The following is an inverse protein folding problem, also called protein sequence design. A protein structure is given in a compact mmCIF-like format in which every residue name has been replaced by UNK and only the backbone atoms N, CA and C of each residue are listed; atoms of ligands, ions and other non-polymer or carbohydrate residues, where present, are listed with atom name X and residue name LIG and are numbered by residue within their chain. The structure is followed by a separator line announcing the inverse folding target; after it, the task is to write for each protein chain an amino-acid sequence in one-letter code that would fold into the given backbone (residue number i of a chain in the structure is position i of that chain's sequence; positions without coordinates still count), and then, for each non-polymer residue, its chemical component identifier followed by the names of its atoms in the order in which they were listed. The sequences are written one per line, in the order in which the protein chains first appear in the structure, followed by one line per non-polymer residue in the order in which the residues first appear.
data_IF_241650061563
#
_entry.id   IF_241650061563
#
_cell.length_a   1.000
_cell.length_b   1.000
_cell.length_c   1.000
_cell.angle_alpha   90.00
_cell.angle_beta   90.00
_cell.angle_gamma   90.00
#
_symmetry.space_group_name_H-M   'P 1'
#
loop_
_entity.id
_entity.type
_entity.pdbx_description
1 polymer ?
#
# COMPACT_ATOMS: atom_id res chain seq x y z
N UNK A 1 6.95 -17.48 -20.91
CA UNK A 1 5.80 -17.91 -20.25
C UNK A 1 5.51 -16.15 -20.15
N UNK A 2 4.31 -15.80 -21.06
CA UNK A 2 3.64 -14.69 -21.50
C UNK A 2 3.15 -13.96 -20.13
N UNK A 3 3.50 -12.93 -20.04
CA UNK A 3 2.84 -12.03 -18.71
C UNK A 3 1.76 -11.33 -18.70
N UNK A 4 1.75 -11.07 -19.99
CA UNK A 4 0.67 -10.60 -20.60
C UNK A 4 -0.99 -11.03 -20.80
N UNK A 5 -1.31 -12.30 -20.19
CA UNK A 5 -2.48 -13.30 -20.26
C UNK A 5 -2.63 -12.72 -19.06
N UNK A 6 -1.91 -13.35 -17.37
CA UNK A 6 -1.55 -13.17 -16.33
C UNK A 6 -2.31 -11.72 -16.14
N UNK A 7 -1.74 -10.58 -16.42
CA UNK A 7 -2.35 -9.01 -16.02
C UNK A 7 -3.90 -8.98 -16.29
N UNK A 8 -4.18 -9.48 -17.51
CA UNK A 8 -5.37 -9.84 -18.07
C UNK A 8 -6.90 -10.07 -16.85
N UNK A 9 -6.06 -10.85 -15.91
CA UNK A 9 -7.30 -11.78 -14.71
C UNK A 9 -7.05 -10.46 -13.72
N UNK A 10 -6.34 -9.53 -13.62
CA UNK A 10 -6.16 -8.47 -12.38
C UNK A 10 -6.92 -7.25 -13.09
N UNK A 11 -8.16 -7.27 -12.60
CA UNK A 11 -8.64 -6.00 -13.86
C UNK A 11 -8.61 -4.30 -12.96
N UNK A 12 -8.69 -4.80 -12.15
CA UNK A 12 -8.49 -3.79 -10.59
C UNK A 12 -6.83 -3.24 -10.70
N UNK A 13 -5.77 -4.16 -10.91
CA UNK A 13 -4.58 -3.51 -11.02
C UNK A 13 -4.60 -2.77 -12.37
N UNK A 14 -4.81 -3.22 -13.41
CA UNK A 14 -4.62 -2.75 -14.82
C UNK A 14 -5.67 -1.13 -14.95
N UNK A 15 -6.96 -1.37 -13.51
CA UNK A 15 -7.36 -0.30 -13.77
C UNK A 15 -7.11 0.98 -13.07
N UNK A 16 -6.28 0.64 -12.12
CA UNK A 16 -5.50 0.99 -10.99
C UNK A 16 -4.16 2.02 -12.11
N UNK A 17 -3.49 1.30 -12.64
CA UNK A 17 -2.43 1.51 -13.45
C UNK A 17 -2.74 3.02 -14.49
N UNK A 18 -4.16 2.41 -15.35
CA UNK A 18 -4.75 3.46 -16.08
C UNK A 18 -5.75 4.82 -15.47
N UNK A 19 -5.79 5.26 -14.37
CA UNK A 19 -5.98 6.29 -13.89
C UNK A 19 -4.73 6.99 -13.57
N UNK A 20 -4.21 6.18 -13.02
CA UNK A 20 -2.40 6.72 -12.65
C UNK A 20 -1.62 7.10 -13.19
N UNK A 21 -1.84 6.47 -14.97
CA UNK A 21 -0.96 7.19 -15.99
C UNK A 21 -2.24 8.09 -16.54
N UNK A 22 -3.20 8.34 -16.25
CA UNK A 22 -4.13 9.29 -17.04
C UNK A 22 -3.78 10.45 -15.97
N UNK A 23 -3.65 10.58 -14.73
CA UNK A 23 -3.29 11.54 -13.41
C UNK A 23 -2.05 12.20 -13.74
N UNK A 24 -0.97 11.43 -13.99
CA UNK A 24 0.60 11.82 -14.60
C UNK A 24 0.76 12.59 -15.35
N UNK A 25 -0.06 12.11 -16.71
CA UNK A 25 -0.35 12.77 -18.33
C UNK A 25 -0.94 14.32 -17.51
N UNK A 26 -2.17 13.84 -16.67
CA UNK A 26 -3.00 15.40 -16.71
C UNK A 26 -2.01 16.60 -16.10
N UNK A 27 -1.28 15.64 -15.05
CA UNK A 27 -0.08 16.54 -14.28
C UNK A 27 0.46 17.15 -14.76
N UNK A 28 1.42 16.73 -15.37
CA UNK A 28 2.32 16.92 -16.57
C UNK A 28 1.79 18.04 -17.92
N UNK A 29 0.67 17.95 -18.11
CA UNK A 29 -0.36 19.06 -19.05
C UNK A 29 -0.90 20.16 -18.32
N UNK A 30 -0.62 20.30 -17.32
CA UNK A 30 -0.86 21.25 -16.35
C UNK A 30 0.19 22.08 -15.39
N UNK A 31 1.49 21.40 -16.18
CA UNK A 31 2.49 21.81 -15.60
C UNK A 31 4.10 21.55 -14.52
N UNK A 32 3.14 20.80 -14.25
CA UNK A 32 3.95 20.01 -13.19
C UNK A 32 5.02 19.01 -14.37
N UNK A 33 6.84 19.04 -13.61
CA UNK A 33 7.63 18.50 -13.95
C UNK A 33 8.23 17.69 -13.31
N UNK A 34 9.30 16.65 -14.05
CA UNK A 34 10.06 16.17 -13.13
C UNK A 34 9.47 15.01 -12.17
N UNK A 35 9.54 15.06 -10.93
CA UNK A 35 8.96 14.70 -9.91
C UNK A 35 7.59 14.35 -9.40
N UNK A 36 6.67 15.46 -9.99
CA UNK A 36 5.96 15.89 -9.16
C UNK A 36 4.18 15.34 -10.61
N UNK A 37 4.49 15.28 -11.62
CA UNK A 37 3.66 13.95 -12.30
C UNK A 37 3.81 12.80 -12.30
N UNK A 38 5.11 12.25 -11.60
CA UNK A 38 5.14 10.80 -11.68
C UNK A 38 4.43 10.68 -10.15
N UNK A 39 4.53 11.57 -8.87
CA UNK A 39 3.93 11.29 -7.85
C UNK A 39 2.11 11.47 -8.03
N UNK A 40 1.89 12.43 -8.46
CA UNK A 40 0.51 12.29 -9.09
C UNK A 40 0.25 10.66 -9.79
N UNK A 41 0.88 10.38 -10.60
CA UNK A 41 0.53 9.05 -11.29
C UNK A 41 0.59 7.73 -10.15
N UNK A 42 1.62 8.12 -9.36
CA UNK A 42 1.93 7.21 -8.09
C UNK A 42 0.70 7.10 -7.33
N UNK A 43 0.41 8.68 -6.96
CA UNK A 43 -0.95 8.59 -5.93
C UNK A 43 -2.07 8.19 -5.95
N UNK A 44 -2.78 8.90 -7.67
CA UNK A 44 -4.40 8.13 -8.31
C UNK A 44 -4.26 6.28 -8.19
N UNK A 45 -2.98 5.71 -9.36
CA UNK A 45 -2.63 4.56 -8.90
C UNK A 45 -2.79 3.25 -7.70
N UNK A 46 -1.81 4.29 -6.33
CA UNK A 46 -2.04 3.71 -5.31
C UNK A 46 -3.21 3.59 -4.66
N UNK A 47 -3.62 5.11 -4.75
CA UNK A 47 -5.45 5.29 -4.06
C UNK A 47 -6.62 4.53 -4.84
N UNK A 48 -6.40 4.30 -6.00
CA UNK A 48 -7.63 3.94 -6.60
C UNK A 48 -7.49 1.92 -6.24
N UNK A 49 -6.10 1.73 -6.53
CA UNK A 49 -6.12 0.06 -5.96
C UNK A 49 -6.48 -0.20 -4.62
N UNK A 50 -5.87 0.52 -3.47
CA UNK A 50 -6.37 0.29 -2.27
C UNK A 50 -8.13 0.30 -1.87
N UNK A 51 -8.80 1.77 -3.07
CA UNK A 51 -10.14 1.90 -2.40
C UNK A 51 -10.64 0.54 -3.07
N UNK A 52 -10.29 0.68 -4.68
CA UNK A 52 -10.97 -0.64 -5.22
C UNK A 52 -10.99 -2.16 -4.84
N UNK A 53 -9.66 -2.53 -3.84
CA UNK A 53 -9.99 -3.60 -3.13
C UNK A 53 -10.47 -3.71 -1.75
N UNK A 54 -10.44 -2.69 -1.35
CA UNK A 54 -10.91 -2.85 -0.04
C UNK A 54 -12.64 -3.04 0.04
N UNK A 55 -12.92 -2.04 -1.50
CA UNK A 55 -14.73 -1.64 -1.99
C UNK A 55 -14.65 -3.42 -2.04
N UNK A 56 -14.21 -3.82 -3.07
CA UNK A 56 -14.27 -5.47 -3.36
C UNK A 56 -14.78 -6.16 -2.43
N UNK A 57 -13.94 -6.38 -1.88
CA UNK A 57 -13.43 -7.33 -0.77
C UNK A 57 -14.32 -6.75 0.31
N UNK A 58 -15.01 -5.87 0.64
CA UNK A 58 -15.39 -5.78 2.17
C UNK A 58 -16.97 -6.13 2.11
N UNK A 59 -16.99 -7.04 1.67
CA UNK A 59 -18.57 -8.09 1.88
C UNK A 59 -18.37 -9.37 1.13
N UNK A 60 -17.23 -9.72 0.59
CA UNK A 60 -16.97 -10.97 0.48
C UNK A 60 -16.77 -11.54 1.91
N UNK A 61 -17.45 -12.71 1.43
CA UNK A 61 -17.38 -13.39 2.59
C UNK A 61 -16.53 -15.07 3.03
N UNK A 62 -15.99 -15.54 3.73
CA UNK A 62 -14.30 -16.55 3.72
C UNK A 62 -14.73 -17.14 2.50
N UNK A 63 -15.93 -18.19 2.12
CA UNK A 63 -15.94 -18.57 1.05
C UNK A 63 -15.16 -18.06 -0.44
N UNK A 64 -16.12 -16.81 -0.72
CA UNK A 64 -15.59 -16.10 -1.46
C UNK A 64 -14.09 -15.65 -1.57
N UNK A 65 -13.52 -15.07 -0.73
CA UNK A 65 -12.33 -14.94 0.19
C UNK A 65 -11.22 -16.45 -0.92
N UNK A 66 -11.45 -17.67 -0.01
CA UNK A 66 -10.83 -18.42 -0.17
C UNK A 66 -10.54 -19.11 -2.04
N UNK A 67 -11.82 -18.93 -2.88
CA UNK A 67 -12.21 -19.18 -4.21
C UNK A 67 -11.16 -18.09 -4.72
N UNK A 68 -11.05 -16.74 -4.37
CA UNK A 68 -10.04 -15.87 -5.40
C UNK A 68 -8.75 -16.03 -5.00
N UNK A 69 -8.44 -16.67 -3.56
CA UNK A 69 -7.12 -16.93 -3.29
C UNK A 69 -6.17 -18.03 -4.21
N UNK A 70 -7.29 -19.10 -4.20
CA UNK A 70 -7.04 -20.10 -4.88
C UNK A 70 -6.77 -19.68 -6.63
N UNK A 71 -7.27 -18.79 -6.79
CA UNK A 71 -7.17 -17.95 -8.85
C UNK A 71 -6.02 -17.49 -9.16
N UNK A 72 -5.56 -16.66 -7.58
CA UNK A 72 -4.47 -15.99 -8.11
C UNK A 72 -3.40 -16.16 -7.42
N UNK A 73 -2.97 -17.14 -7.19
CA UNK A 73 -1.67 -17.86 -5.80
C UNK A 73 -0.64 -17.65 -6.87
N UNK A 74 0.05 -18.05 -8.42
CA UNK A 74 0.72 -17.90 -8.76
C UNK A 74 2.09 -16.41 -8.83
N UNK A 75 1.20 -15.57 -8.96
CA UNK A 75 1.50 -13.85 -8.94
C UNK A 75 1.47 -13.27 -7.76
N UNK A 76 1.05 -13.73 -6.56
CA UNK A 76 0.75 -12.51 -5.77
C UNK A 76 2.20 -12.08 -4.64
N UNK A 77 2.96 -13.09 -4.92
CA UNK A 77 4.42 -12.67 -3.99
C UNK A 77 4.80 -11.78 -4.74
N UNK A 78 4.63 -11.61 -6.58
CA UNK A 78 5.22 -10.87 -7.07
C UNK A 78 4.71 -9.21 -7.40
N UNK A 79 3.34 -9.46 -6.82
CA UNK A 79 2.79 -8.03 -6.65
C UNK A 79 3.09 -7.62 -5.70
N UNK A 80 3.00 -8.08 -4.46
CA UNK A 80 3.51 -7.78 -3.18
C UNK A 80 5.29 -7.58 -3.42
N UNK A 81 5.76 -7.54 -4.00
CA UNK A 81 7.19 -7.14 -3.57
C UNK A 81 7.31 -6.35 -4.86
N UNK A 82 6.87 -6.21 -6.14
CA UNK A 82 6.94 -4.86 -6.79
C UNK A 82 5.97 -3.58 -6.56
N UNK A 83 5.25 -4.21 -6.23
CA UNK A 83 4.20 -2.98 -5.20
C UNK A 83 4.96 -2.30 -4.22
N UNK A 84 5.72 -3.03 -3.08
CA UNK A 84 6.54 -2.54 -2.19
C UNK A 84 7.55 -1.49 -2.01
N UNK A 85 7.92 -1.85 -3.50
CA UNK A 85 9.25 -1.55 -4.31
C UNK A 85 8.89 -0.45 -4.89
N UNK A 86 7.63 -0.32 -5.09
CA UNK A 86 6.86 1.06 -6.02
C UNK A 86 6.95 2.11 -4.95
N UNK A 87 6.06 1.40 -3.81
CA UNK A 87 6.01 2.07 -2.79
C UNK A 87 7.17 3.01 -1.79
N UNK A 88 8.35 2.08 -1.81
CA UNK A 88 9.79 2.99 -1.25
C UNK A 88 10.23 3.48 -2.22
N UNK A 89 9.96 3.34 -3.31
CA UNK A 89 10.72 4.48 -4.87
C UNK A 89 10.07 5.67 -4.87
N UNK A 90 8.62 6.15 -4.43
CA UNK A 90 8.00 7.08 -4.30
C UNK A 90 8.18 7.61 -3.22
N UNK A 91 8.68 7.28 -1.91
CA UNK A 91 9.40 8.32 -1.07
C UNK A 91 10.52 8.43 -1.22
N UNK A 92 11.46 7.87 -2.00
CA UNK A 92 12.62 8.57 -2.86
C UNK A 92 12.16 9.88 -3.38
N UNK A 93 11.23 9.69 -4.78
CA UNK A 93 10.78 10.54 -5.23
C UNK A 93 10.59 11.91 -4.14
N UNK A 94 10.02 11.76 -3.05
CA UNK A 94 9.19 12.66 -2.13
C UNK A 94 10.43 13.30 -1.85
N UNK A 95 11.28 12.85 -1.13
CA UNK A 95 12.52 13.34 -1.14
C UNK A 95 13.12 14.33 -2.47
N UNK A 96 13.32 13.58 -3.07
CA UNK A 96 13.67 14.59 -4.47
C UNK A 96 12.84 15.88 -4.88
N UNK A 97 11.47 15.11 -4.82
CA UNK A 97 10.91 16.80 -5.53
C UNK A 97 10.68 17.94 -3.90
N UNK A 98 10.59 17.78 -2.94
CA UNK A 98 10.90 18.56 -1.62
C UNK A 98 12.15 19.13 -1.75
N UNK A 99 13.21 18.46 -1.99
CA UNK A 99 14.73 18.96 -2.99
C UNK A 99 14.55 20.31 -3.54
N UNK A 100 14.19 19.71 -4.80
CA UNK A 100 13.94 20.30 -5.97
C UNK A 100 13.19 21.73 -5.86
N UNK A 101 12.07 21.21 -4.95
CA UNK A 101 11.58 23.17 -5.11
C UNK A 101 11.91 23.76 -3.42
N UNK A 102 13.06 23.84 -2.87
CA UNK A 102 13.47 24.02 -1.83
C UNK A 102 13.72 25.73 -1.91
N UNK A 103 13.32 26.85 -1.52
CA UNK A 103 13.26 28.14 -1.71
C UNK A 103 13.15 29.14 -3.10
N UNK A 104 11.94 28.12 -3.15
CA UNK A 104 10.56 28.54 -4.70
C UNK A 104 9.57 28.67 -4.24
N UNK A 105 8.37 29.66 -5.09
CA UNK A 105 7.64 29.75 -4.39
C UNK A 105 6.34 28.63 -4.65
N UNK A 106 7.21 26.99 -4.80
CA UNK A 106 6.25 25.96 -5.63
C UNK A 106 6.67 25.05 -3.81
N UNK A 107 7.23 24.96 -3.09
CA UNK A 107 7.77 24.79 -1.86
C UNK A 107 6.62 24.28 -0.85
N UNK A 108 5.36 24.92 -0.83
CA UNK A 108 4.55 24.83 0.13
C UNK A 108 3.43 23.86 -0.92
N UNK A 109 3.01 23.93 -2.29
CA UNK A 109 2.58 22.68 -3.01
C UNK A 109 3.56 20.75 -3.01
N UNK A 110 4.90 21.54 -3.13
CA UNK A 110 5.58 20.41 -3.03
C UNK A 110 5.57 19.43 -1.86
N UNK A 111 5.22 19.85 -0.58
CA UNK A 111 5.13 19.42 0.92
C UNK A 111 4.01 18.92 1.20
N UNK A 112 3.02 19.68 0.39
CA UNK A 112 1.52 18.77 0.48
C UNK A 112 1.57 17.68 -0.36
N UNK A 113 2.01 17.76 -1.50
CA UNK A 113 1.91 16.43 -2.48
C UNK A 113 2.78 15.25 -1.99
N UNK A 114 4.23 15.61 -1.39
CA UNK A 114 5.04 14.79 -0.27
C UNK A 114 4.09 14.03 0.82
N UNK A 115 3.81 14.92 1.79
CA UNK A 115 2.74 14.44 2.65
C UNK A 115 1.97 13.58 2.24
N UNK A 116 0.93 14.02 1.25
CA UNK A 116 0.25 13.21 0.66
C UNK A 116 0.30 11.54 0.31
N UNK A 117 1.77 11.87 -0.22
CA UNK A 117 2.46 10.72 -0.96
C UNK A 117 2.69 9.82 0.10
N UNK A 118 3.07 10.48 1.36
CA UNK A 118 3.34 8.81 2.70
C UNK A 118 2.53 8.71 2.70
N UNK A 119 0.84 9.49 2.95
CA UNK A 119 0.13 9.11 3.86
C UNK A 119 -0.87 7.51 3.02
N UNK A 120 -0.65 8.25 1.21
CA UNK A 120 -1.27 7.08 0.65
C UNK A 120 -0.90 6.01 0.33
N UNK A 121 0.66 6.15 0.11
CA UNK A 121 1.63 4.90 0.08
C UNK A 121 1.93 4.24 1.28
N UNK A 122 1.71 5.05 2.80
CA UNK A 122 1.63 3.91 3.66
C UNK A 122 -0.08 3.10 3.90
N UNK A 123 -0.85 3.41 3.78
CA UNK A 123 -2.54 3.13 3.43
C UNK A 123 -2.22 2.02 2.50
N UNK A 124 -1.74 2.34 1.27
CA UNK A 124 -1.61 1.18 0.01
C UNK A 124 -1.09 0.36 0.29
N UNK A 125 -0.05 0.34 1.08
CA UNK A 125 0.81 -1.09 1.60
C UNK A 125 0.34 -2.31 2.69
N UNK A 126 -0.83 -0.80 3.49
CA UNK A 126 -1.72 -1.81 4.63
C UNK A 126 -3.06 -2.64 3.99
N UNK A 127 -3.42 -2.24 2.89
CA UNK A 127 -4.65 -2.74 2.36
C UNK A 127 -3.69 -3.85 1.44
N UNK A 128 -2.78 -3.40 0.59
CA UNK A 128 -1.70 -4.85 0.03
C UNK A 128 -1.67 -5.74 0.73
N UNK A 129 -0.87 -5.71 2.40
CA UNK A 129 -0.73 -6.73 3.24
C UNK A 129 -1.54 -7.50 3.85
N UNK A 130 -2.89 -6.79 4.05
CA UNK A 130 -4.27 -7.40 4.17
C UNK A 130 -4.86 -8.28 2.91
N UNK A 131 -4.85 -7.79 1.75
CA UNK A 131 -5.19 -8.75 0.97
C UNK A 131 -4.12 -10.01 0.78
N UNK A 132 -3.00 -9.71 0.77
CA UNK A 132 -2.13 -11.03 0.83
C UNK A 132 -2.02 -11.72 2.57
N UNK A 133 -2.49 -11.17 3.18
CA UNK A 133 -2.56 -12.08 4.53
C UNK A 133 -3.84 -13.45 4.14
N UNK A 134 -4.65 -12.51 3.93
CA UNK A 134 -6.25 -13.28 3.40
C UNK A 134 -6.02 -14.64 2.12
N UNK A 135 -4.94 -14.15 1.54
CA UNK A 135 -4.27 -15.02 -0.03
C UNK A 135 -3.52 -16.17 1.39
N UNK A 136 -2.46 -15.61 2.17
CA UNK A 136 -1.93 -16.75 2.90
C UNK A 136 -2.36 -17.36 3.69
N UNK A 137 -3.77 -17.04 4.50
CA UNK A 137 -4.13 -17.82 5.32
C UNK A 137 -5.54 -18.82 4.62
N UNK A 138 -5.75 -18.32 3.19
CA UNK A 138 -7.10 -19.22 3.01
C UNK A 138 -5.95 -20.68 2.03
N UNK A 139 -5.02 -20.06 1.31
CA UNK A 139 -3.95 -21.14 0.79
C UNK A 139 -3.31 -22.13 1.68
N UNK A 140 -2.85 -21.49 2.75
CA UNK A 140 -1.84 -22.22 3.66
C UNK A 140 -2.04 -22.82 4.74
N UNK A 141 -3.48 -23.44 5.29
CA UNK A 141 -4.03 -23.59 6.50
C UNK A 141 -3.61 -23.03 7.42
N UNK A 142 -4.80 -21.80 7.68
CA UNK A 142 -4.92 -21.01 8.23
C UNK A 142 -3.90 -20.58 9.30
N UNK A 143 -2.90 -19.37 8.49
CA UNK A 143 -1.70 -18.98 9.35
C UNK A 143 -2.06 -17.82 10.22
N UNK A 144 -3.02 -17.37 10.50
CA UNK A 144 -3.47 -16.83 11.36
C UNK A 144 -4.43 -16.87 12.44
N UNK A 145 -4.76 -16.42 13.58
CA UNK A 145 -5.61 -17.16 14.47
C UNK A 145 -6.35 -15.89 14.87
N UNK A 146 -7.59 -15.80 14.73
CA UNK A 146 -8.43 -14.54 15.25
C UNK A 146 -9.55 -14.99 15.95
N UNK A 147 -9.15 -14.35 17.31
CA UNK A 147 -10.13 -14.42 18.67
C UNK A 147 -11.50 -14.48 18.61
N UNK A 148 -12.48 -16.04 18.29
CA UNK A 148 -13.86 -15.90 18.33
C UNK A 148 -14.15 -15.77 16.67
N UNK A 149 -13.05 -15.76 15.45
CA UNK A 149 -13.53 -15.99 14.29
C UNK A 149 -12.76 -17.48 14.00
N UNK A 150 -13.38 -18.35 13.64
CA UNK A 150 -12.61 -19.20 12.50
C UNK A 150 -12.90 -18.76 11.26
N UNK A 151 -13.61 -18.10 10.62
CA UNK A 151 -13.75 -17.97 9.54
C UNK A 151 -13.48 -16.35 8.98
N UNK A 152 -12.34 -15.76 9.28
CA UNK A 152 -11.91 -14.12 9.11
C UNK A 152 -12.50 -13.77 7.64
N UNK A 153 -13.20 -12.65 7.49
CA UNK A 153 -13.35 -12.16 6.27
C UNK A 153 -12.63 -10.73 6.33
N UNK A 154 -12.28 -10.17 5.19
CA UNK A 154 -12.02 -8.85 4.51
C UNK A 154 -11.28 -8.18 5.63
N UNK A 155 -12.50 -7.89 6.28
CA UNK A 155 -12.08 -6.77 7.58
C UNK A 155 -11.49 -7.32 8.49
N UNK A 156 -11.48 -8.16 8.79
CA UNK A 156 -10.34 -8.81 10.15
C UNK A 156 -8.96 -9.07 9.18
N UNK A 157 -8.65 -9.41 8.23
CA UNK A 157 -7.04 -9.07 7.40
C UNK A 157 -6.67 -7.79 7.89
N UNK A 158 -7.63 -6.69 7.17
CA UNK A 158 -7.50 -5.58 7.29
C UNK A 158 -7.10 -4.90 8.87
N UNK A 159 -7.98 -5.39 9.50
CA UNK A 159 -8.15 -4.84 10.89
C UNK A 159 -6.40 -5.33 11.69
N UNK A 160 -6.32 -7.02 11.14
CA UNK A 160 -4.81 -7.11 11.76
C UNK A 160 -3.65 -5.56 10.73
N UNK A 161 -3.90 -5.84 9.41
CA UNK A 161 -2.73 -5.45 8.87
C UNK A 161 -2.21 -3.81 9.44
N UNK A 162 -3.76 -3.03 9.69
CA UNK A 162 -3.34 -1.91 9.92
C UNK A 162 -2.91 -1.64 11.29
N UNK A 163 -3.08 -2.68 12.53
CA UNK A 163 -2.80 -2.93 13.65
C UNK A 163 -1.18 -3.17 13.49
N UNK A 164 -0.90 -3.85 12.49
CA UNK A 164 0.93 -4.22 12.61
C UNK A 164 1.27 -2.76 11.75
N UNK A 165 0.93 -1.91 10.77
CA UNK A 165 1.29 -0.82 10.02
C UNK A 165 1.35 0.54 10.93
N UNK A 166 0.26 0.42 12.09
CA UNK A 166 0.75 1.52 12.78
C UNK A 166 1.35 1.33 13.95
N UNK A 167 1.46 -0.02 14.57
CA UNK A 167 2.30 -0.06 16.15
C UNK A 167 3.71 -1.20 15.23
N UNK A 168 3.87 -1.70 14.31
CA UNK A 168 4.43 -2.54 14.06
C UNK A 168 4.82 -4.22 15.31
N UNK A 169 3.72 -4.01 15.77
CA UNK A 169 3.04 -5.40 16.62
C UNK A 169 1.90 -6.51 16.61
N UNK A 170 2.19 -7.34 16.45
CA UNK A 170 0.74 -8.02 15.97
C UNK A 170 -0.53 -7.53 17.62
N UNK A 171 -1.28 -7.48 17.19
CA UNK A 171 -2.45 -7.49 18.11
C UNK A 171 -2.90 -8.77 18.74
N UNK A 172 -4.32 -8.91 19.26
CA UNK A 172 -4.59 -9.96 19.65
C UNK A 172 -4.56 -11.09 18.72
N UNK A 173 -4.79 -11.20 17.40
CA UNK A 173 -4.64 -11.92 16.53
C UNK A 173 -3.20 -12.67 16.29
N UNK A 174 -2.75 -13.84 16.22
CA UNK A 174 -1.96 -14.46 16.75
C UNK A 174 -1.43 -15.09 15.37
N UNK A 175 -0.06 -15.47 15.01
CA UNK A 175 0.48 -16.39 14.20
C UNK A 175 0.69 -17.76 14.49
N UNK A 176 0.27 -18.48 13.89
CA UNK A 176 0.59 -20.09 13.89
C UNK A 176 1.80 -20.49 13.00
N UNK A 177 1.62 -19.94 11.61
CA UNK A 177 2.56 -20.89 11.16
C UNK A 177 4.36 -20.10 10.83
N UNK A 178 5.49 -20.71 11.16
CA UNK A 178 6.59 -20.14 10.43
C UNK A 178 6.68 -18.80 8.92
N UNK A 179 5.94 -19.43 8.23
CA UNK A 179 5.55 -18.43 7.09
C UNK A 179 5.04 -17.33 7.43
N UNK A 180 3.89 -17.54 8.01
CA UNK A 180 3.02 -16.18 8.25
C UNK A 180 4.02 -15.47 9.06
N UNK A 181 4.82 -15.34 10.47
CA UNK A 181 5.70 -14.95 11.49
C UNK A 181 6.76 -14.09 9.97
N UNK A 182 7.45 -14.82 9.18
CA UNK A 182 8.40 -14.47 8.02
C UNK A 182 7.42 -12.68 7.19
N UNK A 183 6.44 -13.38 6.84
CA UNK A 183 5.77 -11.79 6.11
C UNK A 183 5.39 -10.68 7.22
N UNK A 184 4.60 -11.07 8.52
CA UNK A 184 4.51 -10.51 9.20
C UNK A 184 5.82 -9.17 9.56
N UNK A 185 6.85 -10.31 9.58
CA UNK A 185 8.67 -9.69 10.48
C UNK A 185 8.61 -8.54 9.28
N UNK A 186 8.62 -8.86 7.81
CA UNK A 186 8.91 -7.89 6.66
C UNK A 186 7.60 -6.57 6.76
N UNK A 187 6.35 -6.78 6.74
CA UNK A 187 5.33 -6.05 6.93
C UNK A 187 5.51 -5.42 8.21
N UNK A 188 6.23 -5.36 9.13
CA UNK A 188 6.72 -4.95 10.96
C UNK A 188 7.75 -4.00 10.10
N UNK A 189 8.69 -4.19 9.59
CA UNK A 189 9.90 -3.67 9.10
C UNK A 189 9.53 -2.65 8.38
N UNK A 190 8.71 -2.85 6.99
CA UNK A 190 8.32 -1.55 6.26
C UNK A 190 7.64 -0.37 6.73
N UNK A 191 6.28 -1.20 7.53
CA UNK A 191 5.36 -0.28 8.87
C UNK A 191 6.67 0.56 9.61
N UNK A 192 7.42 0.17 10.34
CA UNK A 192 8.46 0.78 10.88
C UNK A 192 9.10 2.24 10.62
N UNK A 193 9.81 1.82 8.98
CA UNK A 193 10.29 2.61 8.08
C UNK A 193 9.13 3.79 7.79
N UNK A 194 8.20 3.43 7.31
CA UNK A 194 7.19 4.36 6.65
C UNK A 194 6.82 5.83 8.45
N UNK A 195 6.59 4.64 9.67
CA UNK A 195 6.36 5.95 10.52
C UNK A 195 6.98 6.11 11.14
N UNK A 196 8.86 6.12 10.70
CA UNK A 196 9.67 6.83 11.16
C UNK A 196 9.66 8.15 10.02
N UNK A 197 9.83 7.99 8.76
CA UNK A 197 9.29 8.83 8.41
C UNK A 197 7.83 9.85 8.48
N UNK A 198 6.93 9.52 8.30
CA UNK A 198 6.42 10.25 8.68
C UNK A 198 6.11 11.02 9.94
N UNK A 199 6.77 10.46 11.43
CA UNK A 199 6.95 10.96 12.11
C UNK A 199 8.21 12.31 12.01
N UNK A 200 9.30 12.12 11.22
CA UNK A 200 9.90 13.28 10.80
C UNK A 200 9.19 14.14 10.02
N UNK A 201 9.01 13.82 9.38
CA UNK A 201 7.88 14.70 8.39
C UNK A 201 6.71 15.95 9.45
N UNK A 202 6.65 15.13 10.02
CA UNK A 202 5.31 16.10 11.03
C UNK A 202 6.57 16.66 11.78
N UNK A 203 7.39 16.21 12.38
CA UNK A 203 8.83 17.27 13.42
C UNK A 203 8.54 18.33 12.83
N UNK A 204 9.43 18.25 11.41
CA UNK A 204 9.99 18.96 10.36
C UNK A 204 9.21 20.09 9.87
N UNK A 205 7.51 19.97 9.89
CA UNK A 205 6.64 20.40 9.77
C UNK A 205 6.20 21.08 11.09
N UNK A 206 6.31 20.70 11.96
CA UNK A 206 5.99 21.95 13.56
C UNK A 206 6.78 22.36 13.76
N UNK A 207 8.00 22.29 13.54
CA UNK A 207 9.08 23.48 13.64
C UNK A 207 9.23 24.68 12.59
N UNK A 208 8.76 24.23 11.64
CA UNK A 208 8.55 25.29 10.60
C UNK A 208 7.83 26.08 10.87
N UNK A 209 6.63 25.64 11.47
CA UNK A 209 5.14 26.52 12.14
C UNK A 209 5.49 27.24 12.98
N UNK A 210 6.58 26.73 14.24
CA UNK A 210 7.02 27.81 15.42
C UNK A 210 8.42 28.33 15.40
N UNK A 211 9.12 28.33 14.62
CA UNK A 211 10.46 29.43 14.44
C UNK A 211 9.67 30.36 12.86
#
# INVERSE_FOLDING_TARGET
MTILPRLRRRPILLTSLAVGLAAGLLAWLLGARGTGAVLALWNAAALTYAVAIAVTLWDDGPDALARRAAELDADQWVILTASTIAALAALGGVVADLAAAKGTPQATGAAILAGGTVVVSWLFVQVLFAHHYAHVHWLGGQGLDFPGNDRPDFPEFLYFAMTVGMTAQVSDVTTRTARMRRIVLGHAALSFLFNAVILAAAVNLAAALLG
#
